data_IF_099238339934
#
_entry.id   IF_099238339934
#
_cell.length_a   1.000
_cell.length_b   1.000
_cell.length_c   1.000
_cell.angle_alpha   90.00
_cell.angle_beta   90.00
_cell.angle_gamma   90.00
#
_symmetry.space_group_name_H-M   'P 1'
#
loop_
_entity.id
_entity.type
_entity.pdbx_description
1 polymer ?
#
# COMPACT_ATOMS: atom_id res chain seq x y z
N UNK A 1 -16.01 12.37 27.09
CA UNK A 1 -15.21 11.09 28.22
C UNK A 1 -14.37 10.22 27.79
N UNK A 2 -12.87 10.80 28.81
CA UNK A 2 -11.35 10.59 28.74
C UNK A 2 -10.95 10.86 27.22
N UNK A 3 -10.50 12.28 26.95
CA UNK A 3 -9.84 13.22 26.39
C UNK A 3 -8.61 13.94 26.84
N UNK A 4 -8.47 14.18 28.38
CA UNK A 4 -7.14 14.62 28.86
C UNK A 4 -6.18 13.36 28.77
N UNK A 5 -5.34 13.87 28.38
CA UNK A 5 -4.09 12.88 28.56
C UNK A 5 -4.17 12.02 28.03
N UNK A 6 -4.66 11.72 26.51
CA UNK A 6 -4.32 10.39 26.01
C UNK A 6 -3.22 10.77 25.58
N UNK A 7 -2.38 9.15 25.75
CA UNK A 7 -1.29 9.25 24.89
C UNK A 7 -1.49 8.41 23.79
N UNK A 8 -1.27 8.73 22.77
CA UNK A 8 -1.16 8.23 21.23
C UNK A 8 -0.02 8.34 20.39
N UNK A 9 0.94 7.06 20.83
CA UNK A 9 2.65 7.08 20.08
C UNK A 9 2.21 6.79 18.11
N UNK A 10 1.31 6.73 17.66
CA UNK A 10 1.16 7.16 16.24
C UNK A 10 0.31 8.69 15.43
N UNK A 11 0.16 8.99 16.80
CA UNK A 11 -0.39 10.26 16.06
C UNK A 11 0.53 11.06 15.13
N UNK A 12 0.46 11.75 13.86
CA UNK A 12 0.99 12.54 13.50
C UNK A 12 2.52 12.03 13.10
N UNK A 13 2.76 10.39 13.06
CA UNK A 13 3.61 9.32 12.74
C UNK A 13 3.09 8.43 11.25
N UNK A 14 4.14 7.86 10.57
CA UNK A 14 4.27 7.09 9.48
C UNK A 14 4.12 5.73 10.69
N UNK A 15 2.98 4.84 9.84
CA UNK A 15 3.02 3.41 10.59
C UNK A 15 3.53 2.45 9.76
N UNK A 16 4.65 2.14 9.68
CA UNK A 16 5.25 1.13 8.77
C UNK A 16 4.96 -0.50 9.45
N UNK A 17 4.38 -1.43 8.34
CA UNK A 17 3.89 -2.67 8.92
C UNK A 17 5.04 -3.61 8.07
N UNK A 18 5.72 -4.76 8.37
CA UNK A 18 6.30 -5.70 8.14
C UNK A 18 5.60 -6.98 8.71
N UNK A 19 6.27 -8.36 8.15
CA UNK A 19 6.31 -9.64 8.33
C UNK A 19 4.63 -10.53 8.11
N UNK A 20 4.28 -9.66 6.55
CA UNK A 20 3.18 -10.44 6.19
C UNK A 20 3.19 -9.91 4.72
N UNK A 21 4.55 -10.75 4.17
CA UNK A 21 4.81 -10.08 2.00
C UNK A 21 3.93 -10.76 1.49
N UNK A 22 3.44 -11.60 1.59
CA UNK A 22 2.79 -12.20 0.87
C UNK A 22 1.18 -12.50 1.23
N UNK A 23 0.84 -11.25 1.59
CA UNK A 23 -0.77 -10.78 1.76
C UNK A 23 -1.35 -10.08 0.37
N UNK A 24 -2.37 -10.46 -0.19
CA UNK A 24 -3.28 -10.10 -1.27
C UNK A 24 -2.80 -8.46 -1.17
N UNK A 25 -2.75 -7.65 -1.91
CA UNK A 25 -2.88 -5.78 -1.58
C UNK A 25 -4.44 -5.69 -1.19
N UNK A 26 -5.32 -6.06 -1.42
CA UNK A 26 -6.44 -6.19 -1.03
C UNK A 26 -6.83 -6.16 0.30
N UNK A 27 -5.83 -7.07 0.77
CA UNK A 27 -5.88 -7.58 2.26
C UNK A 27 -4.95 -6.67 3.38
N UNK A 28 -3.84 -6.64 2.42
CA UNK A 28 -3.19 -5.37 2.86
C UNK A 28 -3.32 -3.96 2.97
N UNK A 29 -4.27 -3.56 2.26
CA UNK A 29 -5.46 -2.36 2.07
C UNK A 29 -6.05 -2.24 4.08
N UNK A 30 -7.13 -3.32 4.26
CA UNK A 30 -7.52 -3.38 5.62
C UNK A 30 -6.67 -3.08 7.09
N UNK A 31 -5.20 -3.11 6.43
CA UNK A 31 -4.21 -2.99 7.26
C UNK A 31 -4.04 -1.18 7.23
N UNK A 32 -3.69 -0.79 6.24
CA UNK A 32 -3.44 0.47 5.77
C UNK A 32 -4.74 1.70 6.23
N UNK A 33 -5.79 0.66 5.85
CA UNK A 33 -6.93 2.01 5.83
C UNK A 33 -7.06 1.93 7.51
N UNK A 34 -6.78 0.86 8.46
CA UNK A 34 -7.04 0.74 9.86
C UNK A 34 -5.97 1.68 10.49
N UNK A 35 -4.92 2.64 9.36
CA UNK A 35 -4.04 3.00 10.28
C UNK A 35 -4.71 4.62 10.50
N UNK A 36 -5.23 5.31 9.86
CA UNK A 36 -6.52 6.18 10.25
C UNK A 36 -7.16 6.14 11.48
N UNK A 37 -7.61 5.39 12.25
CA UNK A 37 -8.33 4.94 13.43
C UNK A 37 -6.81 5.12 14.29
N UNK A 38 -6.02 5.15 14.13
CA UNK A 38 -4.78 5.41 14.79
C UNK A 38 -3.99 6.93 14.93
N UNK A 39 -5.02 8.25 13.72
CA UNK A 39 -4.55 9.35 13.82
C UNK A 39 -2.86 8.86 13.00
N UNK A 40 -2.19 8.14 12.83
CA UNK A 40 -1.15 8.25 11.46
C UNK A 40 -0.88 9.36 11.05
N UNK A 41 -0.66 9.55 9.85
CA UNK A 41 -0.06 10.53 9.04
C UNK A 41 -0.01 9.97 7.63
N UNK A 42 0.23 8.78 7.74
CA UNK A 42 0.05 7.61 6.51
C UNK A 42 0.94 6.26 7.26
N UNK A 43 0.50 5.05 5.62
CA UNK A 43 0.57 4.18 6.46
C UNK A 43 1.49 3.40 5.49
N UNK A 44 2.85 2.79 5.30
CA UNK A 44 3.08 1.42 4.49
C UNK A 44 3.26 0.20 4.84
N UNK A 45 2.78 -1.04 3.87
CA UNK A 45 3.16 -2.44 4.39
C UNK A 45 3.86 -3.02 3.42
N UNK A 46 4.81 -3.62 4.17
CA UNK A 46 5.81 -4.24 3.02
C UNK A 46 5.24 -5.62 3.27
N UNK A 47 5.41 -5.48 1.15
CA UNK A 47 4.59 -6.71 0.36
C UNK A 47 5.58 -6.96 -0.82
N UNK A 48 5.67 -8.70 -0.81
CA UNK A 48 6.28 -9.50 -1.92
C UNK A 48 5.69 -8.76 -3.15
N UNK A 49 7.09 -8.70 -4.60
CA UNK A 49 7.13 -8.32 -5.50
C UNK A 49 6.14 -9.42 -6.25
N UNK A 50 5.65 -10.35 -6.32
CA UNK A 50 4.84 -10.99 -6.58
C UNK A 50 2.90 -10.97 -6.15
N UNK A 51 2.86 -10.05 -5.24
CA UNK A 51 1.42 -9.86 -4.55
C UNK A 51 1.33 -8.94 -5.29
N UNK A 52 2.12 -7.78 -5.46
CA UNK A 52 2.09 -6.54 -5.95
C UNK A 52 1.98 -6.68 -7.30
N UNK A 53 2.83 -7.76 -8.07
CA UNK A 53 2.94 -7.86 -9.42
C UNK A 53 1.44 -9.18 -9.89
N UNK A 54 0.67 -9.72 -9.18
CA UNK A 54 -0.35 -9.85 -9.31
C UNK A 54 -1.65 -9.26 -9.53
N UNK A 55 -1.23 -7.96 -8.00
CA UNK A 55 -2.72 -7.39 -8.63
C UNK A 55 -2.44 -6.84 -9.52
N UNK A 56 -0.77 -5.63 -9.93
CA UNK A 56 -0.72 -4.59 -11.34
C UNK A 56 -1.33 -5.77 -12.45
N UNK A 57 -0.82 -7.19 -12.84
CA UNK A 57 -1.87 -7.48 -13.85
C UNK A 57 -3.38 -7.76 -14.26
N UNK A 58 -4.06 -7.87 -13.05
CA UNK A 58 -5.44 -7.63 -12.68
C UNK A 58 -5.86 -6.43 -13.18
N UNK A 59 -5.35 -4.95 -12.96
CA UNK A 59 -5.82 -3.47 -12.87
C UNK A 59 -5.02 -3.23 -14.37
N UNK A 60 -4.52 -3.98 -15.12
CA UNK A 60 -4.51 -3.99 -16.13
C UNK A 60 -5.47 -3.89 -17.33
N UNK A 61 -5.83 -5.26 -17.11
CA UNK A 61 -7.08 -5.53 -17.54
C UNK A 61 -8.34 -4.92 -17.07
N UNK A 62 -8.43 -4.78 -15.80
CA UNK A 62 -9.75 -3.94 -15.64
C UNK A 62 -9.65 -2.53 -16.21
N UNK A 63 -8.40 -1.80 -16.41
CA UNK A 63 -8.22 -0.21 -17.37
C UNK A 63 -8.48 -0.43 -18.52
N UNK A 64 -8.40 -1.72 -19.07
CA UNK A 64 -8.58 -2.17 -20.31
C UNK A 64 -9.81 -2.19 -20.85
N UNK A 65 -10.44 -3.00 -19.82
CA UNK A 65 -12.33 -2.39 -19.99
C UNK A 65 -12.49 -1.18 -19.63
N UNK A 66 -12.23 -0.87 -18.71
CA UNK A 66 -13.33 0.77 -18.70
C UNK A 66 -12.93 1.39 -19.69
N UNK A 67 -11.71 1.26 -20.79
CA UNK A 67 -11.23 2.27 -21.71
C UNK A 67 -12.46 1.61 -22.64
N UNK A 68 -12.84 0.54 -23.00
CA UNK A 68 -13.97 0.16 -24.05
C UNK A 68 -15.48 0.33 -23.72
N UNK A 69 -15.67 -0.22 -22.47
CA UNK A 69 -16.69 0.74 -22.25
C UNK A 69 -17.58 2.27 -21.67
N UNK A 70 -16.11 2.87 -22.44
CA UNK A 70 -16.42 4.34 -22.47
C UNK A 70 -16.15 5.44 -21.58
N UNK A 71 -15.69 4.92 -20.46
CA UNK A 71 -15.25 6.02 -19.17
C UNK A 71 -14.24 6.80 -19.72
N UNK A 72 -14.55 8.08 -19.08
CA UNK A 72 -13.66 9.38 -19.52
C UNK A 72 -12.38 9.46 -19.26
N UNK A 73 -11.90 10.11 -20.55
CA UNK A 73 -10.32 10.28 -20.52
C UNK A 73 -9.49 8.99 -20.43
N UNK A 74 -9.88 8.28 -21.77
CA UNK A 74 -8.98 7.39 -22.21
C UNK A 74 -7.90 7.26 -22.17
N UNK A 75 -7.16 8.24 -22.58
CA UNK A 75 -5.64 8.56 -22.69
C UNK A 75 -4.97 8.69 -21.46
N UNK A 76 -5.55 9.01 -20.47
CA UNK A 76 -4.83 8.82 -19.02
C UNK A 76 -4.91 7.08 -18.52
N UNK A 77 -6.22 6.67 -18.61
CA UNK A 77 -6.32 5.34 -19.00
C UNK A 77 -5.04 4.45 -19.32
N UNK A 78 -5.12 4.83 -20.60
CA UNK A 78 -3.95 3.91 -21.28
C UNK A 78 -2.60 4.03 -21.06
N UNK A 79 -2.31 5.55 -20.54
CA UNK A 79 -1.17 5.87 -19.93
C UNK A 79 -0.70 5.11 -18.88
N UNK A 80 -1.92 4.82 -17.71
CA UNK A 80 -1.97 4.28 -16.41
C UNK A 80 -1.71 2.61 -17.01
N UNK A 81 -2.16 1.99 -17.75
CA UNK A 81 -1.97 0.62 -17.94
C UNK A 81 -0.79 0.64 -18.49
N UNK A 82 -0.25 1.43 -19.38
CA UNK A 82 1.17 1.31 -19.69
C UNK A 82 2.31 1.65 -19.16
N UNK A 83 1.92 2.36 -17.71
CA UNK A 83 3.06 2.05 -16.96
C UNK A 83 3.27 1.20 -15.82
N UNK A 84 1.80 0.41 -15.69
CA UNK A 84 2.30 -0.44 -15.20
C UNK A 84 2.51 -1.70 -15.80
N UNK A 85 2.30 -1.52 -17.47
CA UNK A 85 3.34 -2.55 -17.95
C UNK A 85 4.72 -2.46 -17.82
N UNK A 86 4.92 -0.94 -17.99
CA UNK A 86 6.74 -1.06 -18.22
C UNK A 86 7.50 -1.36 -17.11
N UNK A 87 6.41 -1.25 -15.26
CA UNK A 87 7.06 -1.72 -14.22
C UNK A 87 7.18 -3.42 -14.49
N UNK A 88 6.04 -3.80 -14.68
CA UNK A 88 6.48 -5.41 -15.05
C UNK A 88 7.24 -6.07 -15.78
N UNK A 89 7.89 -5.11 -16.28
CA UNK A 89 9.34 -5.54 -17.42
C UNK A 89 10.44 -6.04 -16.70
N UNK A 90 10.11 -4.92 -15.63
CA UNK A 90 11.36 -5.13 -14.40
C UNK A 90 10.82 -4.84 -13.04
N UNK A 91 10.34 -5.22 -12.31
CA UNK A 91 9.29 -4.76 -11.03
C UNK A 91 10.62 -4.53 -10.08
N UNK A 92 10.56 -4.26 -8.96
CA UNK A 92 11.48 -3.25 -8.21
C UNK A 92 10.60 -2.68 -6.90
N UNK A 93 10.60 -3.11 -5.64
CA UNK A 93 10.69 -2.48 -4.82
C UNK A 93 11.05 -1.89 -3.54
N UNK A 94 11.18 -0.60 -2.96
CA UNK A 94 11.56 -0.25 -2.21
C UNK A 94 11.43 -1.17 -0.71
N UNK A 95 12.50 -1.21 0.05
CA UNK A 95 12.97 -1.52 1.16
C UNK A 95 13.14 -0.79 2.24
N UNK A 96 12.62 -0.99 3.39
CA UNK A 96 13.54 -0.14 5.06
C UNK A 96 14.85 -0.69 5.10
N UNK A 97 15.88 0.42 5.29
CA UNK A 97 17.16 -0.18 5.48
C UNK A 97 17.65 -0.89 6.78
N UNK A 98 18.38 -1.88 6.84
CA UNK A 98 18.46 -2.73 7.88
C UNK A 98 18.75 -1.80 9.25
N UNK A 99 19.08 -0.81 9.40
CA UNK A 99 19.53 0.21 10.28
C UNK A 99 18.27 1.57 10.58
N UNK A 100 17.70 1.80 9.92
CA UNK A 100 16.62 2.71 10.20
C UNK A 100 15.63 2.73 11.59
N UNK A 101 15.28 3.89 11.71
CA UNK A 101 15.52 4.38 13.08
C UNK A 101 13.60 4.83 13.40
N UNK A 102 13.30 3.88 13.93
CA UNK A 102 11.85 4.12 14.15
C UNK A 102 11.59 4.72 15.68
N UNK A 103 10.33 5.79 15.64
CA UNK A 103 10.51 6.50 17.20
C UNK A 103 9.94 5.32 18.09
N UNK A 104 9.04 3.93 17.62
CA UNK A 104 8.63 3.32 18.31
C UNK A 104 8.22 2.05 17.56
N UNK A 105 8.77 0.48 18.14
CA UNK A 105 8.68 -0.50 17.63
C UNK A 105 7.88 -1.51 18.40
N UNK A 106 7.13 -2.05 17.69
CA UNK A 106 5.67 -3.11 18.17
C UNK A 106 6.21 -4.40 17.15
N UNK A 107 6.35 -5.38 18.53
CA UNK A 107 6.38 -6.72 18.07
C UNK A 107 5.20 -7.68 18.17
N UNK A 108 4.53 -8.07 17.05
CA UNK A 108 3.10 -9.10 17.62
C UNK A 108 3.53 -10.26 16.90
N UNK A 109 3.46 -10.82 18.06
CA UNK A 109 3.24 -12.75 18.06
C UNK A 109 2.09 -13.11 17.54
N UNK A 110 1.79 -14.03 16.06
CA UNK A 110 0.32 -13.65 15.72
C UNK A 110 -0.15 -15.23 16.66
#
# INVERSE_FOLDING_TARGET
VEKKNKKNIFAGKILEIEGLPNLKVEQAFELSDASAERSAAACSVDLSIESVSEYIKSNISLIEAMIEAGYENKATLARRAEKMREWLKNPTLLRADKDAKYAYIIDINL
#
